data_IF_275444492654
#
_entry.id   IF_275444492654
#
_cell.length_a   1.000
_cell.length_b   1.000
_cell.length_c   1.000
_cell.angle_alpha   90.00
_cell.angle_beta   90.00
_cell.angle_gamma   90.00
#
_symmetry.space_group_name_H-M   'P 1'
#
loop_
_entity.id
_entity.type
_entity.pdbx_description
1 polymer ?
#
# COMPACT_ATOMS: atom_id res chain seq x y z
N UNK A 1 -10.56 17.92 3.05
CA UNK A 1 -9.26 17.60 2.23
C UNK A 1 -8.29 17.48 3.40
N UNK A 2 -7.85 18.08 4.39
CA UNK A 2 -6.68 18.22 5.55
C UNK A 2 -6.85 16.48 6.43
N UNK A 3 -7.90 16.13 6.58
CA UNK A 3 -8.42 14.87 7.13
C UNK A 3 -7.54 13.06 5.70
N UNK A 4 -8.15 13.69 4.70
CA UNK A 4 -7.35 12.51 3.66
C UNK A 4 -5.74 12.76 3.18
N UNK A 5 -5.11 13.99 3.57
CA UNK A 5 -3.66 14.00 4.04
C UNK A 5 -2.90 13.35 4.89
N UNK A 6 -3.49 13.64 5.85
CA UNK A 6 -3.37 12.85 7.37
C UNK A 6 -3.62 11.39 7.24
N UNK A 7 -4.52 10.70 6.75
CA UNK A 7 -4.66 9.66 6.19
C UNK A 7 -3.67 8.66 5.61
N UNK A 8 -3.54 9.62 4.55
CA UNK A 8 -2.42 8.83 3.72
C UNK A 8 -0.97 9.07 4.05
N UNK A 9 -0.81 10.02 4.62
CA UNK A 9 0.51 10.11 5.44
C UNK A 9 0.71 9.21 6.43
N UNK A 10 -0.45 8.46 7.34
CA UNK A 10 -0.04 7.69 8.33
C UNK A 10 -0.10 6.12 7.44
N UNK A 11 -0.86 6.02 6.72
CA UNK A 11 -1.18 4.57 5.79
C UNK A 11 0.82 4.75 5.12
N UNK A 12 1.27 5.77 4.12
CA UNK A 12 2.81 5.44 3.91
C UNK A 12 3.26 5.34 4.91
N UNK A 13 3.04 6.19 6.11
CA UNK A 13 4.14 5.65 7.12
C UNK A 13 4.62 4.46 7.93
N UNK A 14 3.36 3.22 7.76
CA UNK A 14 3.02 2.04 8.36
C UNK A 14 3.77 1.21 7.00
N UNK A 15 3.65 1.32 5.72
CA UNK A 15 4.28 1.14 4.85
C UNK A 15 6.12 1.10 5.21
N UNK A 16 6.31 2.03 5.21
CA UNK A 16 7.82 2.38 5.26
C UNK A 16 8.70 2.06 6.72
N UNK A 17 7.81 1.94 7.68
CA UNK A 17 8.27 1.16 8.48
C UNK A 17 9.29 0.71 9.08
N UNK A 18 8.63 -0.76 8.23
CA UNK A 18 9.93 -2.08 7.75
C UNK A 18 10.92 -1.96 7.45
N UNK A 19 11.04 -1.04 6.22
CA UNK A 19 12.44 -0.03 5.11
C UNK A 19 13.33 0.68 5.70
N UNK A 20 12.93 1.17 7.02
CA UNK A 20 13.42 2.44 7.61
C UNK A 20 14.43 1.82 9.01
N UNK A 21 13.90 0.26 9.20
CA UNK A 21 14.26 -0.20 10.39
C UNK A 21 15.24 -2.10 9.86
N UNK A 22 15.36 -1.78 7.93
CA UNK A 22 16.49 -2.53 7.78
C UNK A 22 17.76 -3.00 8.40
N UNK A 23 18.39 -2.06 9.41
CA UNK A 23 19.83 -1.95 9.58
C UNK A 23 19.69 -3.46 10.64
N UNK A 24 19.18 -4.17 10.94
CA UNK A 24 19.54 -5.73 11.48
C UNK A 24 20.35 -6.28 10.81
N UNK A 25 21.88 -6.38 11.76
CA UNK A 25 22.82 -7.67 11.08
C UNK A 25 21.91 -8.83 11.28
N UNK A 26 21.43 -9.26 10.28
CA UNK A 26 21.19 -10.64 9.53
C UNK A 26 22.21 -11.23 9.35
N UNK A 27 22.77 -12.64 9.87
CA UNK A 27 23.89 -13.37 9.67
C UNK A 27 22.93 -14.01 8.00
N UNK A 28 24.36 -13.93 7.12
CA UNK A 28 23.59 -14.17 5.52
C UNK A 28 23.03 -15.74 5.98
N UNK A 29 21.99 -15.60 5.75
CA UNK A 29 21.24 -17.07 5.24
C UNK A 29 21.64 -17.08 3.97
N UNK A 30 22.74 -17.78 3.50
CA UNK A 30 22.55 -18.77 1.79
C UNK A 30 21.41 -18.96 1.97
N UNK A 31 20.48 -18.70 1.41
CA UNK A 31 19.08 -18.73 1.02
C UNK A 31 18.40 -17.30 0.37
N UNK A 32 19.05 -17.09 -0.69
CA UNK A 32 18.75 -16.23 -1.98
C UNK A 32 17.32 -16.39 -1.13
N UNK A 33 16.18 -15.08 -0.79
CA UNK A 33 14.79 -15.06 -0.95
C UNK A 33 14.15 -15.59 -2.33
N UNK A 34 13.43 -16.51 -2.93
CA UNK A 34 12.82 -16.75 -4.04
C UNK A 34 12.77 -15.74 -4.33
N UNK A 35 12.05 -14.57 -3.42
CA UNK A 35 11.24 -13.66 -4.08
C UNK A 35 11.86 -12.17 -3.87
N UNK A 36 13.10 -12.31 -3.67
CA UNK A 36 14.64 -11.54 -3.65
C UNK A 36 15.07 -10.62 -4.93
N UNK A 37 14.62 -11.15 -5.66
CA UNK A 37 14.79 -9.97 -7.09
C UNK A 37 14.16 -9.38 -7.40
N UNK A 38 13.60 -8.13 -6.82
CA UNK A 38 13.23 -7.28 -7.58
C UNK A 38 11.96 -7.64 -8.55
N UNK A 39 10.73 -8.36 -8.39
CA UNK A 39 10.16 -8.97 -9.55
C UNK A 39 9.12 -7.92 -9.22
N UNK A 40 9.84 -7.21 -11.04
CA UNK A 40 9.08 -5.93 -11.27
C UNK A 40 7.42 -6.31 -11.75
N UNK A 41 7.17 -7.46 -12.19
CA UNK A 41 5.96 -8.20 -12.21
C UNK A 41 4.94 -7.57 -11.06
N UNK A 42 5.68 -8.44 -9.77
CA UNK A 42 4.91 -8.40 -7.91
C UNK A 42 4.63 -6.90 -8.01
N UNK A 43 5.67 -5.63 -8.39
CA UNK A 43 5.59 -4.32 -7.78
C UNK A 43 4.61 -4.18 -8.66
N UNK A 44 4.49 -3.91 -10.48
CA UNK A 44 3.94 -3.56 -11.02
C UNK A 44 2.36 -4.03 -11.19
N UNK A 45 2.40 -5.22 -10.51
CA UNK A 45 0.49 -5.88 -10.11
C UNK A 45 0.23 -5.40 -9.05
N UNK A 46 1.28 -4.62 -7.76
CA UNK A 46 0.83 -4.29 -6.35
C UNK A 46 0.31 -2.75 -6.73
N UNK A 47 1.06 -2.07 -7.44
CA UNK A 47 0.46 -0.13 -8.00
C UNK A 47 -0.75 -0.59 -8.98
N UNK A 48 -0.97 -1.21 -9.97
CA UNK A 48 -1.89 -1.62 -10.62
C UNK A 48 -2.81 -1.85 -9.46
N UNK A 49 -2.95 -2.89 -8.88
CA UNK A 49 -4.13 -3.13 -7.43
C UNK A 49 -4.32 -1.87 -6.75
N UNK A 50 -3.80 -1.11 -6.78
CA UNK A 50 -3.94 0.12 -5.69
C UNK A 50 -4.47 1.09 -6.35
N UNK A 51 -3.92 1.42 -7.82
CA UNK A 51 -4.70 2.57 -8.41
C UNK A 51 -6.37 1.86 -8.93
N UNK A 52 -6.46 0.67 -9.29
CA UNK A 52 -8.00 0.23 -9.17
C UNK A 52 -8.64 0.16 -7.74
N UNK A 53 -8.39 0.15 -6.69
CA UNK A 53 -9.11 0.40 -5.60
C UNK A 53 -9.04 1.69 -4.73
N UNK A 54 -8.51 2.86 -5.78
CA UNK A 54 -8.42 3.90 -5.82
C UNK A 54 -9.32 4.63 -6.37
N UNK A 55 -9.42 3.90 -8.00
CA UNK A 55 -10.82 4.52 -8.82
C UNK A 55 -12.33 3.90 -8.30
N UNK A 56 -12.19 2.56 -7.63
CA UNK A 56 -13.21 2.14 -6.73
C UNK A 56 -14.33 3.10 -5.93
N UNK A 57 -13.16 3.40 -4.79
CA UNK A 57 -13.31 4.28 -3.63
C UNK A 57 -13.91 5.33 -4.27
N UNK A 58 -12.59 6.12 -4.57
CA UNK A 58 -13.32 7.64 -5.45
C UNK A 58 -14.87 7.18 -6.45
N UNK A 59 -14.88 6.36 -7.09
CA UNK A 59 -16.29 6.49 -7.65
C UNK A 59 -17.80 6.34 -7.03
N UNK A 60 -17.26 5.33 -5.91
CA UNK A 60 -18.54 5.32 -4.50
C UNK A 60 -19.04 6.85 -4.23
N UNK A 61 -18.54 7.91 -4.16
CA UNK A 61 -19.23 9.08 -3.73
C UNK A 61 -20.29 9.59 -4.05
N UNK A 62 -21.42 9.29 -4.59
CA UNK A 62 -22.52 9.66 -5.30
C UNK A 62 -24.15 8.88 -4.80
N UNK A 63 -23.95 7.81 -4.32
CA UNK A 63 -25.04 6.83 -4.06
C UNK A 63 -25.81 6.86 -2.57
N UNK A 64 -24.51 7.24 -1.38
CA UNK A 64 -25.44 7.21 -0.14
C UNK A 64 -26.27 8.47 -0.06
N UNK A 65 -27.23 8.62 -0.41
CA UNK A 65 -28.33 8.98 -0.18
C UNK A 65 -29.26 8.10 1.36
N UNK A 66 -29.40 8.74 2.32
CA UNK A 66 -29.73 7.59 3.49
C UNK A 66 -30.94 7.75 3.45
N UNK A 67 -32.30 7.22 2.30
CA UNK A 67 -33.39 6.83 2.24
C UNK A 67 -33.97 6.43 3.90
N UNK A 68 -34.11 7.07 4.72
CA UNK A 68 -35.40 6.67 5.26
C UNK A 68 -36.97 7.31 5.06
N UNK A 69 -37.62 6.27 5.41
CA UNK A 69 -39.23 6.45 5.03
C UNK A 69 -39.66 7.64 5.91
#
# INVERSE_FOLDING_TARGET
MKRALALGAAAAAMIAAPLAAADRMSAPVESESEIGGANRGLLLVGVAAALVTVILVANEDNDDEAVSP
#
